data_IF_999644673287
#
_entry.id   IF_999644673287
#
_cell.length_a   1.000
_cell.length_b   1.000
_cell.length_c   1.000
_cell.angle_alpha   90.00
_cell.angle_beta   90.00
_cell.angle_gamma   90.00
#
_symmetry.space_group_name_H-M   'P 1'
#
loop_
_entity.id
_entity.type
_entity.pdbx_description
1 polymer ?
#
# COMPACT_ATOMS: atom_id res chain seq x y z
N UNK A 1 -26.16 9.45 14.24
CA UNK A 1 -24.90 8.05 13.92
C UNK A 1 -23.41 7.88 14.30
N UNK A 2 -22.64 7.74 15.35
CA UNK A 2 -21.67 7.67 15.69
C UNK A 2 -20.69 6.99 14.24
N UNK A 3 -19.73 7.86 13.50
CA UNK A 3 -18.90 7.24 12.64
C UNK A 3 -17.91 6.26 13.44
N UNK A 4 -17.24 5.56 12.67
CA UNK A 4 -16.34 4.62 13.17
C UNK A 4 -14.93 5.73 12.01
N UNK A 5 -13.73 4.87 12.66
CA UNK A 5 -12.38 5.86 12.13
C UNK A 5 -12.35 5.68 10.36
N UNK A 6 -12.45 4.22 10.09
CA UNK A 6 -12.65 4.29 8.62
C UNK A 6 -13.83 4.71 7.79
N UNK A 7 -14.73 4.36 8.25
CA UNK A 7 -15.27 5.63 7.46
C UNK A 7 -15.48 7.10 7.36
N UNK A 8 -15.13 7.22 8.26
CA UNK A 8 -14.25 8.96 8.81
C UNK A 8 -13.41 9.11 7.33
N UNK A 9 -12.15 7.95 7.70
CA UNK A 9 -10.99 8.17 6.33
C UNK A 9 -11.70 7.75 4.93
N UNK A 10 -12.76 6.87 4.54
CA UNK A 10 -13.48 6.90 3.34
C UNK A 10 -14.36 7.97 2.73
N UNK A 11 -14.49 8.68 3.69
CA UNK A 11 -15.73 10.52 3.65
C UNK A 11 -14.43 11.28 3.15
N UNK A 12 -12.81 11.17 3.91
CA UNK A 12 -12.48 12.13 3.53
C UNK A 12 -11.73 11.87 1.73
N UNK A 13 -11.51 10.36 2.06
CA UNK A 13 -11.17 10.09 -0.08
C UNK A 13 -11.77 10.20 -0.44
N UNK A 14 -13.13 10.57 -0.24
CA UNK A 14 -14.23 10.88 -1.46
C UNK A 14 -14.16 12.65 -1.57
N UNK A 15 -14.21 13.42 -0.92
CA UNK A 15 -13.95 14.63 -0.61
C UNK A 15 -12.93 15.17 -1.21
N UNK A 16 -11.58 14.25 -1.06
CA UNK A 16 -10.43 14.37 -1.94
C UNK A 16 -10.40 14.78 -3.75
N UNK A 17 -11.10 14.03 -4.22
CA UNK A 17 -11.76 14.03 -5.29
C UNK A 17 -12.29 15.22 -6.20
N UNK A 18 -13.00 15.67 -4.87
CA UNK A 18 -12.94 17.64 -5.48
C UNK A 18 -12.50 18.37 -5.18
N UNK A 19 -11.62 18.65 -3.59
CA UNK A 19 -10.99 19.79 -3.39
C UNK A 19 -9.34 19.39 -3.17
N UNK A 20 -9.12 18.21 -3.76
CA UNK A 20 -7.71 18.04 -3.31
C UNK A 20 -6.93 17.74 -1.80
N UNK A 21 -6.02 17.18 -1.49
CA UNK A 21 -5.13 17.45 -0.39
C UNK A 21 -5.05 18.80 0.16
N UNK A 22 -4.38 19.87 -0.22
CA UNK A 22 -4.16 21.09 -0.31
C UNK A 22 -5.67 21.63 0.25
N UNK A 23 -6.81 21.67 -0.45
CA UNK A 23 -8.55 21.41 0.47
C UNK A 23 -9.12 20.94 1.09
N UNK A 24 -8.46 19.79 1.66
CA UNK A 24 -8.83 18.84 2.74
C UNK A 24 -8.65 19.73 4.01
N UNK A 25 -9.75 19.96 4.64
CA UNK A 25 -9.96 20.60 6.04
C UNK A 25 -11.24 19.92 6.54
N UNK A 26 -10.62 19.94 8.09
CA UNK A 26 -11.18 19.16 9.05
C UNK A 26 -12.58 19.74 9.09
N UNK A 27 -12.56 21.18 8.60
CA UNK A 27 -14.26 22.11 8.62
C UNK A 27 -14.87 21.38 7.69
N UNK A 28 -14.55 20.75 6.49
CA UNK A 28 -14.97 20.67 5.09
C UNK A 28 -15.33 18.94 5.52
N UNK A 29 -14.91 18.11 5.83
CA UNK A 29 -14.95 16.52 5.91
C UNK A 29 -16.00 16.61 7.22
N UNK A 30 -16.02 18.07 8.38
CA UNK A 30 -17.39 17.64 9.59
C UNK A 30 -18.74 18.15 8.34
N UNK A 31 -18.13 19.11 7.69
CA UNK A 31 -19.77 18.95 6.96
C UNK A 31 -19.93 17.98 5.77
N UNK A 32 -19.38 18.16 5.31
CA UNK A 32 -19.58 16.51 4.46
C UNK A 32 -20.18 15.11 5.47
N UNK A 33 -19.68 14.89 6.48
CA UNK A 33 -20.50 13.77 7.04
C UNK A 33 -21.81 14.50 8.38
N UNK A 34 -21.95 15.72 8.01
CA UNK A 34 -22.83 16.27 8.72
C UNK A 34 -22.84 16.55 10.33
N UNK A 35 -21.52 16.38 10.87
CA UNK A 35 -21.08 16.79 12.14
C UNK A 35 -20.21 17.91 12.60
N UNK A 36 -20.63 17.98 13.88
CA UNK A 36 -19.45 19.00 14.25
C UNK A 36 -18.15 19.07 14.33
N UNK A 37 -17.24 19.72 13.89
CA UNK A 37 -15.98 20.00 13.65
C UNK A 37 -15.49 19.23 14.92
N UNK A 38 -15.77 19.67 16.17
CA UNK A 38 -15.31 19.16 17.25
C UNK A 38 -15.66 17.04 17.52
N UNK A 39 -16.47 16.73 17.04
CA UNK A 39 -16.53 15.07 16.79
C UNK A 39 -15.15 14.97 15.99
N UNK A 40 -15.19 14.98 15.00
CA UNK A 40 -13.94 14.81 14.55
C UNK A 40 -12.56 14.77 15.39
N UNK A 41 -12.79 15.41 16.40
CA UNK A 41 -11.51 15.15 17.16
C UNK A 41 -11.71 13.89 18.50
N UNK A 42 -12.67 13.13 17.96
CA UNK A 42 -12.67 12.14 19.05
C UNK A 42 -12.40 10.82 18.29
N UNK A 43 -11.96 11.14 17.01
CA UNK A 43 -11.66 10.14 16.09
C UNK A 43 -10.25 9.97 15.47
N UNK A 44 -9.48 11.61 15.65
CA UNK A 44 -8.44 12.11 14.86
C UNK A 44 -7.71 12.85 15.96
N UNK A 45 -6.39 12.92 16.94
CA UNK A 45 -6.19 13.83 17.14
C UNK A 45 -6.01 15.07 16.22
N UNK A 46 -5.25 14.90 15.12
CA UNK A 46 -4.91 16.25 14.02
C UNK A 46 -4.40 15.48 12.35
N UNK A 47 -4.96 16.63 11.69
CA UNK A 47 -4.75 15.98 10.53
C UNK A 47 -3.79 15.29 9.33
N UNK A 48 -2.62 14.90 10.68
CA UNK A 48 -1.59 14.05 9.75
C UNK A 48 -1.86 12.77 10.42
N UNK A 49 -2.73 12.12 11.57
CA UNK A 49 -3.64 10.89 11.44
C UNK A 49 -4.50 10.65 11.06
N UNK A 50 -5.60 11.20 10.27
CA UNK A 50 -6.30 11.00 9.43
C UNK A 50 -5.44 10.80 7.68
N UNK A 51 -4.13 11.52 7.67
CA UNK A 51 -4.00 11.09 6.44
C UNK A 51 -3.41 9.22 6.68
N UNK A 52 -2.62 9.11 7.69
CA UNK A 52 -2.56 7.84 7.72
C UNK A 52 -3.03 7.06 7.90
N UNK A 53 -4.64 7.41 8.43
CA UNK A 53 -5.80 6.37 8.06
C UNK A 53 -6.15 6.44 6.64
N UNK A 54 -6.25 7.58 6.19
CA UNK A 54 -6.80 7.44 4.91
C UNK A 54 -5.76 6.74 3.81
N UNK A 55 -4.15 6.77 4.26
CA UNK A 55 -3.50 5.94 3.40
C UNK A 55 -3.17 4.14 3.74
N UNK A 56 -4.07 4.18 4.85
CA UNK A 56 -4.48 2.79 5.46
C UNK A 56 -5.39 2.18 4.36
N UNK A 57 -6.68 2.66 4.46
CA UNK A 57 -7.53 2.60 3.28
C UNK A 57 -7.57 2.48 2.15
N UNK A 58 -6.45 2.85 1.54
CA UNK A 58 -6.34 2.43 0.30
C UNK A 58 -4.98 1.72 0.22
N UNK A 59 -3.60 1.08 0.81
CA UNK A 59 -3.48 0.33 0.91
C UNK A 59 -3.98 -1.10 1.39
N UNK A 60 -5.19 -0.80 1.97
CA UNK A 60 -6.18 -2.29 2.63
C UNK A 60 -6.99 -2.48 1.12
N UNK A 61 -7.56 -1.84 0.58
CA UNK A 61 -8.45 -1.90 -0.53
C UNK A 61 -7.32 -2.68 -1.63
N UNK A 62 -6.13 -2.16 -1.74
CA UNK A 62 -5.47 -2.61 -3.01
C UNK A 62 -5.03 -3.97 -2.61
N UNK A 63 -4.74 -4.09 -1.28
CA UNK A 63 -4.55 -5.77 -1.38
C UNK A 63 -5.26 -6.58 -1.04
N UNK A 64 -7.12 -6.11 -0.70
CA UNK A 64 -8.27 -6.91 -1.41
C UNK A 64 -8.23 -7.14 -2.41
N UNK A 65 -8.14 -6.24 -3.25
CA UNK A 65 -8.12 -6.49 -5.15
C UNK A 65 -7.03 -7.51 -5.58
N UNK A 66 -6.14 -7.65 -4.84
CA UNK A 66 -5.00 -8.43 -5.01
C UNK A 66 -5.34 -10.40 -5.18
N UNK A 67 -5.46 -10.65 -6.46
CA UNK A 67 -5.35 -12.38 -6.04
C UNK A 67 -4.52 -12.76 -5.65
N UNK A 68 -5.06 -13.83 -4.67
CA UNK A 68 -4.85 -15.14 -4.39
C UNK A 68 -3.55 -15.32 -5.51
N UNK A 69 -2.18 -15.90 -4.85
CA UNK A 69 -1.40 -16.49 -5.60
C UNK A 69 -0.54 -17.62 -5.07
N UNK A 70 0.14 -18.80 -5.32
CA UNK A 70 0.71 -19.61 -5.00
C UNK A 70 2.27 -18.73 -5.01
N UNK A 71 2.15 -18.63 -6.10
CA UNK A 71 3.53 -17.96 -6.71
C UNK A 71 3.92 -16.70 -6.45
N UNK A 72 4.91 -16.41 -5.14
CA UNK A 72 5.44 -15.39 -4.59
C UNK A 72 5.60 -13.96 -5.41
N UNK A 73 6.60 -14.24 -7.18
CA UNK A 73 6.32 -13.63 -8.12
C UNK A 73 4.95 -12.72 -8.81
N UNK A 74 4.81 -14.00 -9.16
CA UNK A 74 3.01 -12.97 -9.31
C UNK A 74 2.36 -12.34 -8.59
N UNK A 75 2.42 -13.16 -7.25
CA UNK A 75 1.94 -12.14 -6.03
C UNK A 75 2.39 -10.96 -6.16
N UNK A 76 3.37 -10.99 -5.94
CA UNK A 76 3.97 -9.43 -6.15
C UNK A 76 3.61 -8.45 -6.93
N UNK A 77 4.19 -9.07 -8.51
CA UNK A 77 3.41 -8.46 -9.73
C UNK A 77 1.83 -7.59 -9.46
N UNK A 78 1.08 -8.87 -9.33
CA UNK A 78 -0.45 -8.49 -9.02
C UNK A 78 -0.64 -7.59 -7.66
N UNK A 79 -0.05 -7.37 -6.81
CA UNK A 79 0.16 -6.87 -5.85
C UNK A 79 0.21 -5.50 -5.94
N UNK A 80 1.74 -5.38 -6.62
CA UNK A 80 1.86 -3.58 -7.21
C UNK A 80 0.81 -3.16 -8.75
N UNK A 81 0.14 -4.32 -8.86
CA UNK A 81 -0.48 -3.51 -10.18
C UNK A 81 -2.00 -2.85 -9.38
N UNK A 82 -1.96 -3.80 -8.54
CA UNK A 82 -3.72 -3.39 -7.55
C UNK A 82 -3.11 -2.08 -7.01
N UNK A 83 -2.37 -1.90 -6.45
CA UNK A 83 -1.31 -0.83 -5.73
C UNK A 83 -1.65 0.22 -6.42
N UNK A 84 -1.15 0.43 -7.48
CA UNK A 84 -1.01 1.38 -8.91
C UNK A 84 -2.53 1.81 -9.24
N UNK A 85 -3.42 0.76 -9.51
CA UNK A 85 -4.68 0.96 -9.69
C UNK A 85 -5.66 1.67 -8.68
N UNK A 86 -5.51 1.10 -7.48
CA UNK A 86 -5.97 1.73 -6.31
C UNK A 86 -5.67 2.87 -6.09
N UNK A 87 -4.19 3.31 -6.07
CA UNK A 87 -4.03 4.60 -5.91
C UNK A 87 -4.47 6.03 -6.79
N UNK A 88 -4.66 4.85 -8.10
CA UNK A 88 -5.17 5.90 -9.48
C UNK A 88 -6.09 6.42 -9.50
N UNK A 89 -7.03 5.51 -8.56
CA UNK A 89 -8.63 6.39 -8.22
C UNK A 89 -8.52 7.18 -7.04
N UNK A 90 -7.45 7.26 -6.70
CA UNK A 90 -7.87 8.48 -5.22
C UNK A 90 -6.93 9.47 -5.71
N UNK A 91 -6.81 10.60 -5.57
CA UNK A 91 -6.48 11.86 -6.34
C UNK A 91 -5.43 12.41 -5.09
N UNK A 92 -3.90 12.25 -5.34
CA UNK A 92 -3.43 12.61 -4.21
C UNK A 92 -2.88 11.37 -3.55
N UNK A 93 -3.52 10.39 -3.92
CA UNK A 93 -3.23 9.20 -2.73
C UNK A 93 -1.48 8.88 -2.87
N UNK A 94 -0.59 8.83 -4.15
CA UNK A 94 0.64 9.10 -3.66
C UNK A 94 1.68 9.67 -2.64
N UNK A 95 1.10 11.07 -2.95
CA UNK A 95 1.43 12.27 -1.60
C UNK A 95 1.00 12.10 -0.46
N UNK A 96 -0.36 11.15 0.22
CA UNK A 96 -0.90 10.76 1.25
C UNK A 96 -0.26 9.55 1.38
N UNK A 97 0.62 8.55 1.24
CA UNK A 97 0.95 7.27 1.28
C UNK A 97 2.29 7.89 1.67
N UNK A 98 3.22 8.46 0.95
CA UNK A 98 4.86 8.66 0.66
C UNK A 98 4.63 9.79 2.66
N UNK A 99 4.12 10.20 2.72
CA UNK A 99 4.02 11.50 3.62
C UNK A 99 3.35 10.97 4.88
N UNK A 100 2.52 10.32 5.03
CA UNK A 100 1.74 9.79 6.28
C UNK A 100 2.48 8.96 7.62
N UNK A 101 2.35 8.75 8.39
CA UNK A 101 2.95 7.93 9.58
C UNK A 101 2.25 6.78 9.29
N UNK A 102 2.88 5.49 9.41
CA UNK A 102 1.98 4.78 9.25
C UNK A 102 1.33 4.29 10.95
N UNK A 103 -0.16 3.77 10.30
CA UNK A 103 -1.19 3.50 11.21
C UNK A 103 -1.02 1.90 12.08
N UNK A 104 -1.51 1.39 13.28
CA UNK A 104 -0.79 0.39 13.98
C UNK A 104 -2.06 -1.01 12.83
N UNK A 105 -2.87 -0.54 12.49
CA UNK A 105 -3.47 -1.42 11.75
C UNK A 105 -2.30 -1.57 10.06
N UNK A 106 -1.49 -0.66 9.62
CA UNK A 106 -0.58 -0.58 9.13
C UNK A 106 0.70 -1.77 9.65
N UNK A 107 1.02 -1.55 10.33
CA UNK A 107 1.88 -2.26 10.80
C UNK A 107 1.73 -3.98 11.12
N UNK A 108 0.44 -4.05 12.17
CA UNK A 108 0.32 -5.10 12.49
C UNK A 108 -0.98 -6.08 11.75
N UNK A 109 -0.91 -5.35 10.41
CA UNK A 109 -2.34 -6.04 9.46
C UNK A 109 -1.53 -6.11 8.39
N UNK A 110 -1.77 -4.77 7.33
CA UNK A 110 -1.13 -4.66 6.21
C UNK A 110 0.01 -5.16 6.23
N UNK A 111 0.99 -4.60 6.51
CA UNK A 111 2.29 -5.06 5.97
C UNK A 111 2.67 -6.47 6.27
N UNK A 112 1.83 -6.94 7.48
CA UNK A 112 2.21 -8.59 7.86
C UNK A 112 1.39 -9.61 6.34
N UNK A 113 0.42 -9.16 6.54
CA UNK A 113 -0.50 -10.02 5.01
C UNK A 113 0.00 -9.59 3.60
N UNK A 114 0.86 -8.39 3.29
CA UNK A 114 1.22 -8.37 1.87
C UNK A 114 2.49 -9.23 1.94
N UNK A 115 3.52 -9.30 3.12
CA UNK A 115 4.60 -9.67 3.03
C UNK A 115 4.45 -11.42 2.97
N UNK A 116 3.15 -11.83 3.37
CA UNK A 116 3.28 -13.34 4.34
C UNK A 116 3.18 -14.59 2.90
N UNK A 117 3.35 -14.23 1.68
CA UNK A 117 3.19 -15.17 0.64
C UNK A 117 5.21 -15.50 0.50
N UNK A 118 5.57 -14.27 0.54
CA UNK A 118 7.18 -14.37 0.40
C UNK A 118 7.77 -15.36 1.66
N UNK A 119 7.19 -15.04 2.72
CA UNK A 119 7.78 -15.95 4.29
C UNK A 119 7.03 -17.10 3.79
N UNK A 120 6.24 -17.73 3.41
CA UNK A 120 5.11 -18.63 3.13
C UNK A 120 6.59 -19.26 1.87
N UNK A 121 7.05 -18.40 1.17
CA UNK A 121 7.44 -18.95 0.16
C UNK A 121 9.74 -19.55 0.55
N UNK A 122 9.65 -19.23 1.72
CA UNK A 122 10.52 -19.57 2.74
C UNK A 122 11.94 -18.04 2.36
N UNK A 123 11.59 -16.33 2.34
CA UNK A 123 12.13 -15.88 2.85
C UNK A 123 11.80 -15.19 3.66
N UNK A 124 13.14 -15.28 4.34
CA UNK A 124 13.31 -14.57 6.10
C UNK A 124 12.20 -12.90 5.98
N UNK A 125 11.42 -12.45 7.62
CA UNK A 125 10.47 -11.83 7.60
C UNK A 125 11.29 -10.15 7.16
N UNK A 126 12.88 -10.20 7.35
CA UNK A 126 13.24 -9.06 6.56
C UNK A 126 13.68 -8.70 5.59
N UNK A 127 14.05 -9.89 4.76
CA UNK A 127 14.08 -10.01 3.03
C UNK A 127 12.24 -10.00 2.70
N UNK A 128 11.49 -10.52 3.00
CA UNK A 128 10.03 -10.16 2.83
C UNK A 128 9.50 -8.77 2.57
N UNK A 129 10.37 -8.22 3.81
CA UNK A 129 9.04 -6.33 3.93
C UNK A 129 10.63 -5.77 3.00
N UNK A 130 11.87 -5.81 2.87
CA UNK A 130 12.31 -5.04 2.05
C UNK A 130 12.27 -5.59 0.75
N UNK A 131 11.86 -6.49 0.30
CA UNK A 131 11.93 -6.86 -1.45
C UNK A 131 9.94 -6.12 -1.41
N UNK A 132 8.97 -5.92 -0.51
CA UNK A 132 7.44 -5.41 -0.53
C UNK A 132 8.15 -3.69 -0.41
N UNK A 133 8.71 -3.46 0.12
CA UNK A 133 9.49 -2.00 0.17
C UNK A 133 10.26 -1.32 -1.12
N UNK A 134 10.30 -2.32 -1.44
CA UNK A 134 11.23 -1.82 -3.14
C UNK A 134 9.78 -1.97 -3.75
N UNK A 135 9.50 -2.56 -4.01
CA UNK A 135 7.75 -2.59 -4.91
C UNK A 135 7.21 -1.28 -4.36
N UNK A 136 6.89 -0.68 -2.83
CA UNK A 136 5.81 -0.03 -2.82
C UNK A 136 6.87 1.63 -3.29
N UNK A 137 7.99 1.63 -3.26
CA UNK A 137 9.23 2.74 -3.24
C UNK A 137 8.97 3.37 -4.92
N UNK A 138 8.80 2.20 -5.70
CA UNK A 138 8.89 2.16 -6.94
C UNK A 138 7.53 2.54 -7.63
N UNK A 139 6.78 2.26 -6.95
CA UNK A 139 5.08 2.21 -7.27
C UNK A 139 4.63 3.77 -6.85
N UNK A 140 4.80 4.00 -5.93
CA UNK A 140 4.68 5.55 -5.33
C UNK A 140 5.40 6.62 -5.99
N UNK A 141 6.86 6.54 -6.38
CA UNK A 141 7.43 7.17 -7.14
C UNK A 141 6.99 7.44 -8.86
N UNK A 142 6.27 6.12 -9.10
CA UNK A 142 5.41 5.96 -10.52
C UNK A 142 4.48 6.63 -10.62
N UNK A 143 3.46 6.70 -9.89
CA UNK A 143 2.16 6.94 -9.17
C UNK A 143 2.27 8.57 -8.89
N UNK A 144 3.27 9.11 -8.05
CA UNK A 144 3.22 10.98 -8.30
C UNK A 144 3.34 11.13 -9.17
N UNK A 145 3.69 10.70 -10.69
CA UNK A 145 4.54 11.10 -11.95
C UNK A 145 2.78 10.86 -12.41
N UNK A 146 2.46 10.24 -12.60
CA UNK A 146 1.13 9.80 -13.35
C UNK A 146 0.04 10.78 -12.59
N UNK A 147 -0.18 11.38 -11.56
CA UNK A 147 -1.43 12.23 -10.89
C UNK A 147 -0.82 13.37 -11.18
N UNK A 148 0.52 14.02 -11.86
CA UNK A 148 0.68 14.79 -11.98
C UNK A 148 0.77 15.53 -13.51
N UNK A 149 -0.38 15.94 -13.54
CA UNK A 149 -0.77 16.75 -15.04
C UNK A 149 0.13 16.51 -16.53
N UNK A 150 1.08 17.39 -16.26
CA UNK A 150 2.17 18.03 -16.89
C UNK A 150 3.01 17.22 -17.05
N UNK A 151 3.54 16.28 -16.22
CA UNK A 151 4.28 15.17 -15.99
C UNK A 151 3.82 13.77 -16.81
N UNK A 152 2.48 13.75 -16.78
CA UNK A 152 1.60 12.43 -17.51
C UNK A 152 1.58 12.78 -18.46
N UNK A 153 1.11 13.94 -18.81
CA UNK A 153 1.21 14.40 -20.21
C UNK A 153 2.04 14.26 -21.22
N UNK A 154 3.33 14.31 -20.93
CA UNK A 154 5.40 14.12 -21.11
C UNK A 154 5.25 13.00 -21.53
N UNK A 155 5.04 12.06 -20.24
CA UNK A 155 5.24 10.45 -20.53
C UNK A 155 4.12 10.12 -21.27
N UNK A 156 3.13 10.07 -21.80
CA UNK A 156 2.45 9.32 -22.52
C UNK A 156 2.63 9.85 -24.10
N UNK A 157 3.47 10.94 -24.77
CA UNK A 157 4.38 11.15 -26.10
C UNK A 157 5.52 10.29 -26.11
N UNK A 158 6.21 9.71 -24.91
CA UNK A 158 6.97 9.17 -25.09
C UNK A 158 7.39 7.68 -25.00
N UNK A 159 6.15 7.31 -24.09
CA UNK A 159 6.38 6.11 -23.47
C UNK A 159 5.13 5.51 -23.67
N UNK A 160 4.83 3.94 -23.91
CA UNK A 160 3.45 3.42 -23.43
C UNK A 160 4.03 3.37 -21.64
N UNK A 161 2.97 4.04 -20.67
CA UNK A 161 3.40 4.04 -19.64
C UNK A 161 2.97 2.99 -18.65
N UNK A 162 1.84 1.98 -19.23
CA UNK A 162 1.44 0.70 -18.70
C UNK A 162 2.44 0.17 -18.73
N UNK A 163 2.69 -0.77 -19.76
CA UNK A 163 4.25 -1.14 -20.20
C UNK A 163 5.16 -1.05 -19.51
N UNK A 164 5.78 0.69 -19.86
CA UNK A 164 7.05 0.92 -18.38
C UNK A 164 6.67 0.35 -17.38
N UNK A 165 5.46 1.05 -16.54
CA UNK A 165 5.17 0.13 -14.92
C UNK A 165 5.33 -1.49 -14.61
N UNK A 166 4.84 -2.35 -16.13
CA UNK A 166 4.96 -3.24 -15.84
C UNK A 166 5.96 -4.22 -15.79
N UNK A 167 7.16 -3.20 -17.01
CA UNK A 167 8.68 -4.16 -17.12
C UNK A 167 9.05 -3.25 -15.90
N UNK A 168 9.15 -2.07 -15.29
CA UNK A 168 9.80 -1.92 -14.43
C UNK A 168 9.65 -2.82 -12.98
N UNK A 169 8.12 -2.83 -12.20
CA UNK A 169 7.78 -4.50 -10.98
C UNK A 169 8.13 -5.29 -11.50
N UNK A 170 8.76 -5.86 -13.08
CA UNK A 170 9.37 -7.26 -13.15
C UNK A 170 10.73 -7.36 -13.28
N UNK A 171 11.47 -5.90 -13.28
CA UNK A 171 12.78 -5.93 -13.40
C UNK A 171 12.83 -5.70 -12.16
N UNK A 172 12.43 -5.13 -11.40
CA UNK A 172 12.45 -5.13 -9.61
C UNK A 172 12.50 -6.99 -8.78
N UNK A 173 11.36 -7.65 -9.42
CA UNK A 173 10.94 -8.90 -8.95
C UNK A 173 12.51 -9.74 -9.43
N UNK A 174 12.93 -9.36 -10.97
CA UNK A 174 14.16 -10.36 -10.57
C UNK A 174 14.88 -10.01 -10.60
N UNK A 175 15.20 -8.89 -9.72
CA UNK A 175 16.56 -8.45 -9.24
C UNK A 175 16.61 -8.75 -8.04
N UNK A 176 15.23 -8.87 -7.33
CA UNK A 176 15.05 -9.46 -6.02
C UNK A 176 15.32 -11.35 -5.88
N UNK A 177 14.82 -11.61 -7.09
CA UNK A 177 15.15 -12.92 -6.81
C UNK A 177 16.43 -13.52 -6.92
N UNK A 178 17.23 -13.05 -8.03
CA UNK A 178 18.98 -13.01 -7.56
C UNK A 178 19.08 -12.63 -6.22
N UNK A 179 19.04 -11.66 -6.13
CA UNK A 179 19.63 -11.02 -4.49
C UNK A 179 18.93 -11.94 -3.24
N UNK A 180 18.13 -12.36 -3.24
CA UNK A 180 17.23 -12.74 -2.44
C UNK A 180 17.05 -14.17 -2.47
N UNK A 181 17.61 -15.03 -1.69
CA UNK A 181 17.66 -16.57 -1.36
C UNK A 181 16.13 -17.31 -0.50
N UNK A 182 15.53 -18.02 -0.76
CA UNK A 182 14.70 -18.73 0.41
C UNK A 182 15.75 -19.66 0.79
N UNK A 183 15.36 -19.61 2.23
CA UNK A 183 16.61 -20.36 3.34
C UNK A 183 15.44 -21.63 3.36
N UNK A 184 16.21 -22.83 2.87
CA UNK A 184 16.45 -24.41 3.01
C UNK A 184 15.73 -24.22 4.25
N UNK A 185 14.21 -25.20 4.20
CA UNK A 185 13.95 -25.66 5.72
C UNK A 185 14.32 -26.20 6.02
N UNK A 186 14.71 -26.60 7.35
CA UNK A 186 15.65 -26.39 8.47
C UNK A 186 15.08 -28.00 8.49
N UNK A 187 15.80 -29.13 8.01
CA UNK A 187 15.68 -30.57 7.82
C UNK A 187 15.11 -30.92 9.83
N UNK A 188 13.96 -30.85 10.20
CA UNK A 188 13.79 -31.62 11.23
C UNK A 188 15.22 -33.11 11.85
N UNK A 189 16.10 -32.11 12.59
CA UNK A 189 16.70 -33.85 12.81
C UNK A 189 15.98 -34.60 13.56
N UNK A 190 15.79 -35.73 12.87
CA UNK A 190 15.48 -37.19 13.61
C UNK A 190 15.81 -36.88 15.12
N UNK A 191 14.90 -36.62 16.35
CA UNK A 191 14.60 -37.57 17.66
C UNK A 191 15.54 -38.81 17.47
N UNK A 192 17.01 -39.07 17.31
CA UNK A 192 17.20 -40.20 17.60
C UNK A 192 16.44 -41.07 19.11
N UNK A 193 15.33 -41.89 19.17
CA UNK A 193 14.61 -42.26 19.96
C UNK A 193 16.09 -43.69 20.44
N UNK A 194 16.74 -43.41 21.24
CA UNK A 194 17.35 -44.64 22.24
C UNK A 194 16.83 -45.13 22.65
N UNK A 195 16.20 -46.43 22.59
CA UNK A 195 15.53 -47.40 23.40
C UNK A 195 17.07 -48.18 23.90
N UNK A 196 16.52 -47.94 25.27
CA UNK A 196 17.32 -49.27 26.19
C UNK A 196 16.59 -49.67 26.85
#
# INVERSE_FOLDING_TARGET
MAYDVDQVAHAALKLLADVGLDGLTTRRLAGELGIEGAALYYHFENKAELLGHMATAILRESLEQTPNRDDWKQWLLDHAIATRQTMLRYRDSARIIGTSAPTDAMKQEIMPAVAQPLIDAGFSSTDAYEMVSLIIAFTLGFVINEQNDVIRNYMTTVIDVDRCYLHGVTAIIRGVEEQYQPQKPKTQRGRRVHAS
#
